data_IF_743701005326
#
_entry.id   IF_743701005326
#
_cell.length_a   1.000
_cell.length_b   1.000
_cell.length_c   1.000
_cell.angle_alpha   90.00
_cell.angle_beta   90.00
_cell.angle_gamma   90.00
#
_symmetry.space_group_name_H-M   'P 1'
#
loop_
_entity.id
_entity.type
_entity.pdbx_description
1 polymer ?
#
# COMPACT_ATOMS: atom_id res chain seq x y z
N UNK A 1 -1.14 -0.69 -12.21
CA UNK A 1 -0.47 -1.19 -11.68
C UNK A 1 0.31 -2.45 -11.78
N UNK A 2 2.09 -2.58 -12.70
CA UNK A 2 2.26 -3.61 -12.54
C UNK A 2 4.10 -3.88 -11.60
N UNK A 3 4.39 -4.74 -11.68
CA UNK A 3 5.37 -4.78 -10.02
C UNK A 3 6.88 -4.61 -10.56
N UNK A 4 6.83 -4.16 -12.28
CA UNK A 4 7.91 -3.70 -12.53
C UNK A 4 8.34 -2.07 -12.11
N UNK A 5 6.85 -1.54 -12.42
CA UNK A 5 6.44 -0.16 -12.18
C UNK A 5 6.38 0.73 -10.89
N UNK A 6 5.94 -0.45 -9.72
CA UNK A 6 6.72 -0.33 -8.62
C UNK A 6 7.53 -0.53 -7.57
N UNK A 7 8.49 -1.36 -8.16
CA UNK A 7 9.81 -1.30 -7.93
C UNK A 7 10.66 -0.41 -8.30
N UNK A 8 10.34 0.18 -9.60
CA UNK A 8 11.31 1.42 -10.14
C UNK A 8 10.50 2.60 -9.71
N UNK A 9 9.25 2.74 -8.83
CA UNK A 9 9.49 3.83 -7.99
C UNK A 9 10.55 4.24 -7.38
N UNK A 10 10.62 5.77 -6.69
CA UNK A 10 11.25 5.92 -5.53
C UNK A 10 10.78 6.58 -4.51
N UNK A 11 11.00 6.33 -3.50
CA UNK A 11 10.58 6.15 -2.03
C UNK A 11 10.37 7.57 -1.87
N UNK A 12 8.85 8.08 -1.69
CA UNK A 12 8.12 9.89 -1.63
C UNK A 12 6.54 9.28 -2.08
N UNK A 13 6.39 11.03 -2.61
CA UNK A 13 5.18 10.83 -2.47
C UNK A 13 4.31 9.80 -3.66
N UNK A 14 4.95 9.23 -4.84
CA UNK A 14 4.48 8.65 -6.09
C UNK A 14 3.91 7.27 -4.98
N UNK A 15 5.30 6.77 -4.42
CA UNK A 15 4.88 5.56 -3.84
C UNK A 15 3.76 5.65 -2.49
N UNK A 16 3.93 6.34 -1.94
CA UNK A 16 3.16 7.14 -0.37
C UNK A 16 1.68 7.28 -1.21
N UNK A 17 1.58 7.41 -1.93
CA UNK A 17 -0.18 7.67 -2.64
C UNK A 17 -0.39 6.17 -2.78
N UNK A 18 -0.03 5.37 -3.34
CA UNK A 18 0.15 4.46 -4.30
C UNK A 18 -0.33 3.60 -2.65
N UNK A 19 0.62 3.38 -1.57
CA UNK A 19 -0.13 2.63 -0.38
C UNK A 19 -0.94 3.19 0.19
N UNK A 20 -1.00 4.71 0.28
CA UNK A 20 -2.28 5.26 1.13
C UNK A 20 -3.85 4.27 0.23
N UNK A 21 -3.99 4.36 -1.22
CA UNK A 21 -5.27 4.16 -1.45
C UNK A 21 -5.35 2.41 -1.90
N UNK A 22 -3.88 1.90 -2.43
CA UNK A 22 -4.12 0.31 -2.53
C UNK A 22 -3.94 -0.77 -1.21
N UNK A 23 -3.25 -0.10 -0.09
CA UNK A 23 -3.05 -0.71 0.88
C UNK A 23 -4.20 -0.03 2.15
N UNK A 24 -4.20 1.20 2.03
CA UNK A 24 -4.73 1.41 3.77
C UNK A 24 -5.96 1.75 2.78
N UNK A 25 -6.67 1.60 1.42
CA UNK A 25 -7.73 1.97 1.16
C UNK A 25 -8.09 3.40 1.64
N UNK A 26 -7.86 4.10 1.64
CA UNK A 26 -7.82 5.73 2.07
C UNK A 26 -8.37 6.22 0.68
N UNK A 27 -9.09 7.18 0.69
CA UNK A 27 -9.13 7.86 -0.71
C UNK A 27 -8.27 9.02 -0.72
N UNK A 28 -7.42 8.96 -2.28
CA UNK A 28 -6.36 10.05 -2.31
C UNK A 28 -7.24 11.29 -3.49
N UNK A 29 -6.93 12.25 -3.16
CA UNK A 29 -6.99 13.52 -4.00
C UNK A 29 -6.30 14.57 -4.13
N UNK A 30 -6.19 14.83 -5.73
CA UNK A 30 -4.99 16.13 -5.93
C UNK A 30 -5.53 17.33 -5.58
N UNK A 31 -5.68 18.27 -4.77
CA UNK A 31 -5.57 19.49 -4.53
C UNK A 31 -4.82 19.96 -4.83
N UNK A 32 -5.84 21.55 -5.95
CA UNK A 32 -4.85 22.42 -7.12
C UNK A 32 -4.32 23.61 -6.48
N UNK A 33 -4.51 23.59 -4.53
CA UNK A 33 -3.92 24.50 -3.48
C UNK A 33 -2.96 23.67 -2.76
N UNK A 34 -2.90 22.66 -2.17
CA UNK A 34 -2.65 21.70 -1.31
C UNK A 34 -1.87 20.66 -1.75
N UNK A 35 -2.23 19.99 -3.15
CA UNK A 35 -1.56 19.16 -3.44
C UNK A 35 -1.98 17.67 -3.15
N UNK A 36 -1.82 16.55 -3.07
CA UNK A 36 -2.12 15.06 -3.32
C UNK A 36 -2.48 15.64 -1.57
N UNK A 37 -3.21 14.90 -1.49
CA UNK A 37 -4.51 14.43 0.39
C UNK A 37 -4.72 13.10 0.21
N UNK A 38 -4.65 12.98 1.17
CA UNK A 38 -5.23 10.69 1.93
C UNK A 38 -6.49 11.73 3.00
N UNK A 39 -7.51 11.03 2.97
CA UNK A 39 -8.60 11.03 3.68
C UNK A 39 -8.58 9.95 4.43
N UNK A 40 -8.52 10.15 5.75
CA UNK A 40 -8.41 9.46 6.94
C UNK A 40 -10.40 9.53 7.30
N UNK A 41 -10.25 8.00 8.09
CA UNK A 41 -11.47 7.75 7.97
C UNK A 41 -11.22 7.23 9.87
N UNK A 42 -11.79 7.78 10.76
CA UNK A 42 -11.71 7.87 12.25
C UNK A 42 -12.46 6.84 11.99
N UNK A 43 -12.05 5.34 12.85
CA UNK A 43 -13.07 3.91 13.01
C UNK A 43 -14.18 4.48 14.33
N UNK A 44 -13.95 4.83 15.49
CA UNK A 44 -14.79 5.05 16.61
C UNK A 44 -16.01 6.18 16.21
N UNK A 45 -15.61 7.32 15.53
CA UNK A 45 -17.14 8.43 14.88
C UNK A 45 -17.21 8.41 13.74
N UNK A 46 -16.50 7.88 12.66
CA UNK A 46 -16.76 8.16 11.24
C UNK A 46 -16.22 9.22 10.58
N UNK A 47 -16.00 10.05 11.08
CA UNK A 47 -15.37 11.60 10.80
C UNK A 47 -14.20 11.27 9.88
N UNK A 48 -13.78 12.04 9.39
CA UNK A 48 -12.92 12.28 8.33
C UNK A 48 -12.36 13.50 7.85
N UNK A 49 -11.10 13.61 8.23
CA UNK A 49 -9.75 14.19 7.67
C UNK A 49 -9.00 13.99 6.35
N UNK A 50 -8.71 15.29 5.89
CA UNK A 50 -8.16 15.48 4.64
C UNK A 50 -7.08 15.73 4.96
N UNK A 51 -5.82 15.32 5.18
CA UNK A 51 -4.21 16.06 4.96
C UNK A 51 -3.18 15.51 3.91
N UNK A 52 -2.06 16.04 3.95
CA UNK A 52 -0.77 15.23 3.14
C UNK A 52 -1.14 13.80 2.98
N UNK A 53 -0.42 12.71 2.21
CA UNK A 53 0.02 11.82 2.50
C UNK A 53 0.46 11.24 3.15
N UNK A 54 0.55 10.14 4.43
CA UNK A 54 1.65 9.92 5.58
C UNK A 54 2.78 9.21 4.38
N UNK A 55 4.27 9.47 5.24
CA UNK A 55 5.24 9.24 4.29
C UNK A 55 5.83 7.42 4.52
N UNK A 56 4.66 6.97 4.45
CA UNK A 56 4.92 5.26 4.48
C UNK A 56 6.10 4.71 3.62
N UNK A 57 6.79 5.19 3.08
CA UNK A 57 7.71 4.55 2.05
C UNK A 57 9.24 5.15 2.82
N UNK A 58 9.07 6.33 3.57
CA UNK A 58 10.30 6.92 4.33
C UNK A 58 10.26 7.00 5.78
N UNK A 59 9.43 6.91 6.19
CA UNK A 59 8.90 6.88 8.01
C UNK A 59 9.10 5.32 8.22
N UNK A 60 9.56 4.51 9.16
CA UNK A 60 9.44 3.11 9.73
C UNK A 60 7.86 3.45 10.15
N UNK A 61 7.55 4.29 11.25
CA UNK A 61 5.89 4.38 12.24
C UNK A 61 4.71 4.14 10.66
N UNK A 62 4.98 5.32 10.14
CA UNK A 62 4.30 4.96 9.12
C UNK A 62 3.88 3.36 8.15
N UNK A 63 5.36 3.12 8.31
CA UNK A 63 5.60 1.30 7.08
C UNK A 63 5.09 0.62 8.32
N UNK A 64 5.32 0.63 9.45
CA UNK A 64 4.28 -0.90 10.44
C UNK A 64 3.03 -0.35 10.73
N UNK A 65 2.43 0.47 10.07
CA UNK A 65 0.60 0.51 9.29
C UNK A 65 0.15 -0.31 8.57
N UNK A 66 1.10 -0.44 7.37
CA UNK A 66 0.73 -0.95 6.30
C UNK A 66 0.94 -2.37 6.86
N UNK A 67 2.18 -3.10 7.68
CA UNK A 67 2.23 -4.81 7.65
C UNK A 67 1.02 -4.29 8.68
N UNK A 68 1.07 -3.93 9.62
CA UNK A 68 -0.73 -4.15 10.72
C UNK A 68 -2.02 -3.91 9.34
N UNK A 69 -1.85 -3.86 8.99
CA UNK A 69 -3.13 -3.44 7.60
C UNK A 69 -2.64 -4.64 6.56
N UNK A 70 -1.70 -4.97 6.41
CA UNK A 70 -1.36 -6.35 5.30
C UNK A 70 -1.88 -7.42 6.53
N UNK A 71 -1.34 -7.81 7.42
CA UNK A 71 -1.72 -8.92 8.24
C UNK A 71 -3.15 -9.04 8.69
N UNK A 72 -3.66 -7.79 8.64
CA UNK A 72 -5.33 -7.68 8.82
C UNK A 72 -6.09 -8.53 7.03
N UNK A 73 -5.29 -7.65 5.99
CA UNK A 73 -5.88 -8.66 4.63
C UNK A 73 -5.05 -10.29 4.80
N UNK A 74 -4.22 -10.94 5.44
CA UNK A 74 -4.55 -11.85 5.72
C UNK A 74 -2.80 -12.57 4.86
N UNK A 75 -2.04 -11.12 4.86
CA UNK A 75 0.04 -11.54 4.80
C UNK A 75 0.23 -11.52 5.60
N UNK A 76 0.33 -12.80 6.96
CA UNK A 76 1.16 -12.66 7.78
C UNK A 76 2.49 -12.95 7.99
N UNK A 77 2.83 -12.77 6.64
CA UNK A 77 4.95 -12.49 6.71
C UNK A 77 5.21 -11.69 6.38
N UNK A 78 4.01 -10.35 6.35
CA UNK A 78 4.60 -8.75 6.21
C UNK A 78 5.22 -8.35 6.96
N UNK A 79 5.46 -8.80 8.28
CA UNK A 79 6.43 -8.57 9.29
C UNK A 79 7.70 -9.06 9.01
N UNK A 80 8.09 -9.75 7.76
CA UNK A 80 9.62 -9.89 7.35
C UNK A 80 10.02 -9.07 5.98
N UNK A 81 8.78 -8.37 5.85
CA UNK A 81 9.01 -7.65 5.07
C UNK A 81 9.98 -6.50 4.45
N UNK A 82 10.56 -6.07 5.64
CA UNK A 82 11.82 -5.41 5.90
C UNK A 82 13.02 -5.48 5.00
N UNK A 83 13.23 -6.82 4.72
CA UNK A 83 14.28 -7.45 4.14
C UNK A 83 14.06 -7.42 2.70
N UNK A 84 13.04 -6.91 1.86
CA UNK A 84 12.64 -7.33 0.87
C UNK A 84 13.51 -6.27 -0.22
N UNK A 85 13.95 -6.93 -1.39
CA UNK A 85 14.99 -6.51 -2.27
C UNK A 85 16.53 -6.66 -1.66
N UNK A 86 16.63 -7.40 -0.96
CA UNK A 86 18.43 -7.61 -0.50
C UNK A 86 19.06 -6.29 -0.04
N UNK A 87 18.48 -5.86 0.60
CA UNK A 87 19.13 -4.38 0.75
C UNK A 87 19.25 -3.22 -0.46
N UNK A 88 18.60 -3.79 -1.35
CA UNK A 88 18.51 -2.40 -2.38
C UNK A 88 17.75 -1.00 -1.50
N UNK A 89 16.95 -1.47 -0.65
CA UNK A 89 15.53 -0.76 -0.31
C UNK A 89 16.29 -0.18 1.02
N UNK A 90 15.67 0.76 1.65
CA UNK A 90 15.22 1.17 2.83
C UNK A 90 14.01 0.15 3.13
N UNK A 91 14.47 -0.28 4.78
CA UNK A 91 13.04 -0.69 5.92
C UNK A 91 11.73 -0.39 4.91
N UNK A 92 11.41 1.15 5.47
CA UNK A 92 9.74 1.38 5.13
C UNK A 92 9.56 1.41 3.22
N UNK A 93 10.56 1.43 2.74
CA UNK A 93 9.98 1.64 1.46
C UNK A 93 10.00 0.03 1.01
N UNK A 94 10.96 -0.79 1.18
CA UNK A 94 10.84 -2.53 0.94
C UNK A 94 9.60 -2.92 1.20
N UNK A 95 8.90 -2.51 3.09
CA UNK A 95 7.73 -2.96 3.26
C UNK A 95 6.99 -2.24 2.32
N UNK A 96 6.89 -1.45 1.86
CA UNK A 96 5.64 -0.81 0.93
C UNK A 96 5.56 -1.47 -0.26
N UNK A 97 6.83 -1.79 -0.74
CA UNK A 97 7.10 -2.21 -2.18
C UNK A 97 6.60 -3.75 -2.45
N UNK A 98 7.53 -4.55 -1.26
CA UNK A 98 6.36 -5.72 -0.69
C UNK A 98 5.12 -5.92 -0.88
N UNK A 99 4.48 -4.88 0.29
CA UNK A 99 2.82 -5.02 0.31
C UNK A 99 1.97 -4.46 -1.28
N UNK A 100 2.54 -3.70 -1.87
CA UNK A 100 2.42 -3.11 -3.31
C UNK A 100 2.27 -3.96 -4.25
N UNK A 101 3.13 -5.46 -4.22
CA UNK A 101 3.23 -6.59 -5.11
C UNK A 101 2.76 -7.47 -4.95
N UNK A 102 2.35 -8.08 -3.55
CA UNK A 102 1.31 -9.19 -2.89
C UNK A 102 0.13 -8.60 -3.00
N UNK A 103 -0.76 -7.22 -2.90
CA UNK A 103 -1.76 -6.99 -3.35
C UNK A 103 -2.21 -6.96 -5.25
N UNK A 104 -0.98 -6.87 -6.39
CA UNK A 104 -1.30 -7.29 -7.54
C UNK A 104 -1.43 -8.73 -7.67
N UNK A 105 -0.62 -9.36 -6.76
CA UNK A 105 -0.65 -11.09 -6.80
C UNK A 105 -1.64 -11.54 -6.67
N UNK A 106 -2.76 -11.08 -5.34
CA UNK A 106 -3.49 -11.25 -4.94
C UNK A 106 -4.74 -11.23 -5.57
N UNK A 107 -4.58 -10.28 -6.23
CA UNK A 107 -5.93 -9.72 -7.33
C UNK A 107 -5.62 -10.09 -8.75
N UNK A 108 -4.61 -11.14 -9.71
CA UNK A 108 -4.41 -11.33 -10.39
C UNK A 108 -4.67 -12.66 -10.27
N UNK A 109 -4.73 -13.56 -8.54
CA UNK A 109 -4.90 -15.02 -8.57
C UNK A 109 -6.38 -14.68 -8.81
N UNK A 110 -7.03 -14.45 -7.74
CA UNK A 110 -8.69 -13.90 -7.41
C UNK A 110 -9.38 -14.05 -9.17
N UNK A 111 -8.74 -13.35 -10.09
CA UNK A 111 -9.43 -13.67 -11.61
C UNK A 111 -9.33 -15.21 -11.80
N UNK A 112 -8.81 -16.08 -11.55
CA UNK A 112 -8.08 -17.51 -12.28
C UNK A 112 -9.06 -18.27 -11.50
N UNK A 113 -9.73 -18.25 -10.54
CA UNK A 113 -10.87 -18.94 -9.89
C UNK A 113 -12.27 -19.18 -10.16
N UNK A 114 -12.91 -18.56 -11.43
CA UNK A 114 -14.05 -18.58 -11.84
C UNK A 114 -14.27 -19.12 -13.52
N UNK A 115 -13.58 -20.78 -13.38
CA UNK A 115 -14.33 -21.10 -14.57
C UNK A 115 -15.32 -22.14 -14.47
N UNK A 116 -16.84 -21.67 -14.99
CA UNK A 116 -17.71 -22.69 -14.80
C UNK A 116 -17.45 -23.76 -15.45
N UNK A 117 -17.67 -24.88 -14.74
CA UNK A 117 -17.60 -26.00 -15.03
C UNK A 117 -18.98 -26.37 -16.02
N UNK A 118 -18.10 -26.68 -17.36
CA UNK A 118 -19.09 -27.38 -18.70
C UNK A 118 -18.97 -28.83 -18.41
N UNK A 119 -20.40 -29.29 -18.63
CA UNK A 119 -21.05 -29.24 -19.36
C UNK A 119 -22.48 -30.91 -19.35
#
# INVERSE_FOLDING_TARGET
MIRENILAMNPGPELDIQVAAGIMGNAVANDETFGWMERWIDPDDGGSVWAPPQPYSRDMSAAERVIDRMIELGHDDAVCWADFGNGAYTEPEAICKAALCAMLESCAAGVAEQTPAGG
#
